data_IF_647496659842
#
_entry.id   IF_647496659842
#
_cell.length_a   1.000
_cell.length_b   1.000
_cell.length_c   1.000
_cell.angle_alpha   90.00
_cell.angle_beta   90.00
_cell.angle_gamma   90.00
#
_symmetry.space_group_name_H-M   'P 1'
#
loop_
_entity.id
_entity.type
_entity.pdbx_description
1 polymer ?
#
# COMPACT_ATOMS: atom_id res chain seq x y z
N UNK A 1 -3.86 82.56 -1.48
CA UNK A 1 -4.16 81.50 -2.10
C UNK A 1 -3.32 81.10 -2.57
N UNK A 2 -3.00 79.99 -3.06
CA UNK A 2 -1.90 79.24 -3.97
C UNK A 2 -2.63 78.48 -4.99
N UNK A 3 -2.25 78.50 -6.38
CA UNK A 3 -3.25 77.82 -7.56
C UNK A 3 -2.33 76.44 -7.64
N UNK A 4 -2.74 75.67 -7.30
CA UNK A 4 -1.97 73.70 -7.80
C UNK A 4 -3.00 73.18 -8.81
N UNK A 5 -2.47 72.69 -10.16
CA UNK A 5 -3.23 72.26 -10.87
C UNK A 5 -4.47 73.13 -11.55
N UNK A 6 -4.28 74.24 -11.25
CA UNK A 6 -5.84 75.33 -12.30
C UNK A 6 -6.95 75.19 -11.19
N UNK A 7 -6.37 74.73 -9.88
CA UNK A 7 -7.82 75.16 -8.80
C UNK A 7 -7.29 75.83 -7.86
N UNK A 8 -7.40 76.92 -7.60
CA UNK A 8 -7.88 78.14 -5.85
C UNK A 8 -7.41 77.50 -5.01
N UNK A 9 -6.77 77.21 -4.25
CA UNK A 9 -6.61 76.64 -2.44
C UNK A 9 -5.92 77.26 -1.88
N UNK A 10 -6.92 76.96 -0.82
CA UNK A 10 -6.09 77.95 0.73
C UNK A 10 -4.71 77.20 0.76
N UNK A 11 -3.77 77.96 1.68
CA UNK A 11 -2.44 77.40 2.15
C UNK A 11 -2.70 76.24 3.10
N UNK A 12 -3.55 75.97 3.79
CA UNK A 12 -4.00 75.25 4.70
C UNK A 12 -4.21 73.94 3.68
N UNK A 13 -5.11 73.75 2.86
CA UNK A 13 -5.51 72.93 2.03
C UNK A 13 -4.63 71.89 1.26
N UNK A 14 -3.25 72.79 1.06
CA UNK A 14 -2.33 72.84 0.25
C UNK A 14 -1.60 71.80 1.13
N UNK A 15 -1.38 72.28 2.53
CA UNK A 15 -0.40 71.07 3.48
C UNK A 15 -1.01 70.21 3.87
N UNK A 16 -2.32 70.01 4.20
CA UNK A 16 -3.19 68.62 4.31
C UNK A 16 -3.29 67.41 3.26
N UNK A 17 -2.84 68.03 1.82
CA UNK A 17 -2.71 67.24 0.71
C UNK A 17 -1.24 66.86 0.81
N UNK A 18 -0.70 67.72 1.16
CA UNK A 18 0.80 67.41 0.78
C UNK A 18 1.56 66.13 1.91
N UNK A 19 0.46 66.17 3.07
CA UNK A 19 0.78 65.28 4.51
C UNK A 19 0.15 64.00 4.31
N UNK A 20 -1.17 63.79 3.95
CA UNK A 20 -2.03 63.06 3.18
C UNK A 20 -1.15 62.02 2.27
N UNK A 21 -0.21 62.40 1.09
CA UNK A 21 0.22 61.85 0.40
C UNK A 21 1.38 61.21 0.69
N UNK A 22 2.39 62.11 1.34
CA UNK A 22 3.25 61.37 2.86
C UNK A 22 2.71 60.09 3.34
N UNK A 23 1.98 60.14 4.08
CA UNK A 23 1.04 59.12 4.55
C UNK A 23 0.47 58.36 4.12
N UNK A 24 0.51 58.41 2.72
CA UNK A 24 -0.12 57.39 1.77
C UNK A 24 0.79 56.49 1.20
N UNK A 25 1.98 57.69 0.73
CA UNK A 25 3.35 56.58 0.27
C UNK A 25 3.82 55.65 1.47
N UNK A 26 4.23 56.10 2.85
CA UNK A 26 4.48 55.47 4.17
C UNK A 26 3.49 54.10 4.14
N UNK A 27 2.44 54.22 4.17
CA UNK A 27 1.52 53.14 3.79
C UNK A 27 1.34 52.12 2.86
N UNK A 28 1.89 52.61 1.78
CA UNK A 28 2.13 51.63 0.30
C UNK A 28 3.21 51.05 0.14
N UNK A 29 4.50 52.03 1.16
CA UNK A 29 5.98 51.43 1.34
C UNK A 29 5.53 49.94 2.00
N UNK A 30 4.98 50.25 3.38
CA UNK A 30 4.78 48.99 4.07
C UNK A 30 3.75 48.13 4.19
N UNK A 31 3.01 48.27 2.93
CA UNK A 31 2.27 47.32 2.32
C UNK A 31 2.90 46.37 1.28
N UNK A 32 3.86 46.74 0.75
CA UNK A 32 4.42 46.34 -0.08
C UNK A 32 5.76 45.08 0.55
N UNK A 33 6.40 45.75 1.98
CA UNK A 33 7.27 45.32 2.76
C UNK A 33 6.33 43.75 3.71
N UNK A 34 4.94 44.15 3.85
CA UNK A 34 4.26 43.07 4.46
C UNK A 34 4.09 41.94 3.64
N UNK A 35 3.45 42.28 1.98
CA UNK A 35 3.24 41.34 1.15
C UNK A 35 4.39 40.65 0.97
N UNK A 36 5.53 40.89 0.44
CA UNK A 36 7.14 40.30 0.79
C UNK A 36 7.59 39.10 1.59
N UNK A 37 7.30 39.65 2.97
CA UNK A 37 7.36 38.78 4.05
C UNK A 37 6.25 37.95 4.39
N UNK A 38 4.77 37.86 3.55
CA UNK A 38 3.72 37.27 4.07
C UNK A 38 4.10 36.00 2.99
N UNK A 39 4.70 36.49 1.69
CA UNK A 39 4.96 35.46 1.18
C UNK A 39 6.21 34.91 1.00
N UNK A 40 7.22 34.56 1.39
CA UNK A 40 8.28 34.60 1.76
C UNK A 40 7.78 33.15 3.28
N UNK A 41 7.20 33.44 3.70
CA UNK A 41 6.79 32.82 5.03
C UNK A 41 5.50 31.67 4.42
N UNK A 42 4.77 31.71 3.33
CA UNK A 42 3.93 31.21 2.72
C UNK A 42 5.39 29.97 2.04
N UNK A 43 6.01 30.60 0.97
CA UNK A 43 6.84 29.89 0.38
C UNK A 43 7.98 28.45 1.52
N UNK A 44 8.51 29.22 2.81
CA UNK A 44 9.17 28.54 3.70
C UNK A 44 8.20 27.72 4.27
N UNK A 45 6.83 27.83 4.49
CA UNK A 45 6.02 26.64 4.97
C UNK A 45 5.71 25.34 3.84
N UNK A 46 5.45 25.93 2.99
CA UNK A 46 5.42 24.79 1.30
C UNK A 46 6.22 24.37 1.45
N UNK A 47 7.74 24.83 0.74
CA UNK A 47 8.66 23.57 1.27
C UNK A 47 8.88 22.54 2.45
N UNK A 48 8.76 23.44 3.69
CA UNK A 48 8.93 22.23 4.68
C UNK A 48 8.14 21.18 4.92
N UNK A 49 6.56 21.98 3.95
CA UNK A 49 5.35 20.65 3.68
C UNK A 49 5.89 19.68 3.17
N UNK A 50 6.49 19.98 1.69
CA UNK A 50 6.83 19.43 0.41
C UNK A 50 8.01 18.56 1.25
N UNK A 51 8.98 19.17 2.01
CA UNK A 51 10.11 18.12 2.42
C UNK A 51 9.95 16.95 3.75
N UNK A 52 8.54 17.28 4.06
CA UNK A 52 8.23 16.55 5.33
C UNK A 52 7.58 15.52 4.52
N UNK A 53 6.54 16.15 3.30
CA UNK A 53 5.48 14.40 2.74
C UNK A 53 6.99 13.42 1.81
N UNK A 54 7.53 14.18 1.45
CA UNK A 54 8.69 13.17 0.52
C UNK A 54 9.80 12.61 1.24
N UNK A 55 10.01 13.01 2.64
CA UNK A 55 10.77 12.06 4.03
C UNK A 55 9.80 10.91 4.35
N UNK A 56 8.22 11.36 4.29
CA UNK A 56 7.82 10.38 4.91
C UNK A 56 7.64 8.67 3.64
N UNK A 57 7.18 9.81 2.19
CA UNK A 57 6.81 8.72 1.53
C UNK A 57 8.65 7.84 0.81
N UNK A 58 9.23 8.27 1.35
CA UNK A 58 11.05 7.73 1.07
C UNK A 58 10.63 6.65 2.33
N UNK A 59 10.76 7.19 3.37
CA UNK A 59 10.41 5.83 4.50
C UNK A 59 9.49 4.88 4.56
N UNK A 60 7.89 5.12 3.66
CA UNK A 60 7.19 4.23 3.75
C UNK A 60 7.29 3.45 2.32
N UNK A 61 7.91 3.80 1.43
CA UNK A 61 8.23 3.27 0.59
C UNK A 61 9.51 2.10 0.47
N UNK A 62 10.47 2.31 1.80
CA UNK A 62 11.48 1.52 2.28
C UNK A 62 11.11 0.63 2.85
N UNK A 63 9.96 0.79 3.72
CA UNK A 63 9.23 -0.27 4.65
C UNK A 63 8.53 -1.14 4.20
N UNK A 64 7.58 -0.83 2.62
CA UNK A 64 7.14 -1.54 1.74
C UNK A 64 7.95 -2.05 0.99
N UNK A 65 9.11 -1.81 0.44
CA UNK A 65 10.09 -2.47 -0.08
C UNK A 65 10.87 -4.18 0.78
N UNK A 66 10.95 -3.29 1.84
CA UNK A 66 11.34 -4.49 3.14
C UNK A 66 10.43 -5.68 2.97
N UNK A 67 9.64 -5.27 3.39
CA UNK A 67 8.36 -6.06 3.96
C UNK A 67 7.76 -6.95 2.54
N UNK A 68 7.78 -6.23 1.58
CA UNK A 68 8.13 -7.38 0.00
C UNK A 68 8.44 -7.86 -0.25
N UNK A 69 9.79 -8.20 0.38
CA UNK A 69 11.34 -8.61 0.30
C UNK A 69 11.28 -9.71 1.07
N UNK A 70 10.69 -9.73 2.13
CA UNK A 70 10.39 -10.90 2.96
C UNK A 70 9.08 -11.54 2.70
N UNK A 71 8.18 -11.01 2.74
CA UNK A 71 6.83 -11.89 1.75
C UNK A 71 7.15 -13.04 0.56
N UNK A 72 8.23 -12.06 0.20
CA UNK A 72 8.94 -13.08 -1.14
C UNK A 72 9.73 -14.29 -0.85
N UNK A 73 10.40 -13.98 0.60
CA UNK A 73 11.61 -14.65 0.95
C UNK A 73 10.59 -16.18 1.92
N UNK A 74 9.68 -15.75 2.33
CA UNK A 74 8.33 -16.33 2.94
C UNK A 74 7.46 -17.58 1.96
N UNK A 75 6.79 -16.44 0.99
CA UNK A 75 6.66 -17.81 -0.03
C UNK A 75 7.48 -18.51 -1.10
N UNK A 76 8.87 -17.89 -0.70
CA UNK A 76 9.50 -18.97 -1.73
C UNK A 76 9.92 -20.49 -0.91
N UNK A 77 10.10 -19.89 0.24
CA UNK A 77 10.38 -20.91 1.69
C UNK A 77 8.89 -21.89 1.66
N UNK A 78 7.95 -21.56 1.52
CA UNK A 78 6.54 -21.97 1.96
C UNK A 78 6.05 -23.08 1.16
N UNK A 79 6.97 -22.66 -0.41
CA UNK A 79 6.91 -23.09 -1.83
C UNK A 79 7.17 -24.50 -1.78
N UNK A 80 8.79 -24.16 -1.14
CA UNK A 80 9.96 -25.61 -1.48
C UNK A 80 9.24 -26.13 -0.03
N UNK A 81 8.53 -26.15 1.16
CA UNK A 81 7.70 -27.15 2.39
C UNK A 81 7.21 -27.78 1.60
N UNK A 82 5.81 -27.01 0.78
CA UNK A 82 5.05 -27.16 0.50
C UNK A 82 5.42 -28.96 -0.94
N UNK A 83 6.18 -28.35 -1.72
CA UNK A 83 6.86 -29.47 -2.55
C UNK A 83 7.23 -30.74 -1.82
N UNK A 84 7.85 -30.57 -0.69
CA UNK A 84 9.26 -31.68 -0.61
C UNK A 84 7.53 -32.62 0.04
N UNK A 85 6.62 -31.62 0.80
CA UNK A 85 5.67 -32.46 1.46
C UNK A 85 4.70 -33.07 0.52
N UNK A 86 4.63 -32.70 -0.56
CA UNK A 86 3.63 -33.37 -1.91
C UNK A 86 4.48 -34.26 -2.54
N UNK A 87 5.79 -34.35 -2.38
CA UNK A 87 6.32 -35.30 -2.56
C UNK A 87 6.86 -36.46 -2.22
N UNK A 88 6.51 -35.90 -0.88
CA UNK A 88 6.43 -36.89 0.45
C UNK A 88 5.33 -38.03 0.35
N UNK A 89 3.95 -37.13 0.16
CA UNK A 89 2.78 -37.80 0.09
C UNK A 89 2.60 -38.59 -1.40
N UNK A 90 3.33 -38.22 -2.35
CA UNK A 90 3.43 -38.75 -3.43
C UNK A 90 3.91 -40.39 -3.54
N UNK A 91 4.89 -40.29 -2.60
CA UNK A 91 6.28 -41.34 -2.86
C UNK A 91 4.91 -42.55 -1.57
N UNK A 92 4.70 -41.74 -0.86
CA UNK A 92 3.89 -42.99 0.21
C UNK A 92 2.57 -43.67 -0.73
N UNK A 93 1.88 -42.61 -1.02
CA UNK A 93 0.57 -43.21 -1.75
C UNK A 93 0.98 -44.12 -3.02
N UNK A 94 2.12 -44.21 -3.62
CA UNK A 94 2.93 -45.02 -4.68
C UNK A 94 2.96 -46.23 -4.18
N UNK A 95 3.80 -46.32 -2.87
CA UNK A 95 4.33 -47.15 -1.59
C UNK A 95 2.74 -48.52 -1.71
N UNK A 96 2.19 -47.57 -0.90
CA UNK A 96 0.26 -48.03 -0.78
C UNK A 96 -0.18 -48.72 -1.69
N UNK A 97 -0.37 -48.19 -2.65
CA UNK A 97 -0.47 -48.69 -4.15
C UNK A 97 -0.09 -49.81 -4.57
N UNK A 98 1.44 -49.73 -4.67
CA UNK A 98 2.08 -51.11 -4.70
C UNK A 98 1.94 -52.28 -4.60
N UNK A 99 1.58 -51.81 -2.53
CA UNK A 99 1.61 -52.74 -1.49
C UNK A 99 0.13 -53.33 -1.98
N UNK A 100 -1.05 -52.38 -2.21
CA UNK A 100 -2.07 -53.41 -2.45
C UNK A 100 -2.44 -54.20 -3.50
N UNK A 101 -1.86 -53.60 -4.44
CA UNK A 101 -1.52 -54.62 -6.01
C UNK A 101 -1.35 -55.62 -5.44
N UNK A 102 0.18 -55.93 -4.79
CA UNK A 102 0.80 -57.07 -4.41
C UNK A 102 -0.43 -58.00 -3.48
N UNK A 103 -0.97 -57.71 -2.58
CA UNK A 103 -1.97 -57.83 -2.10
C UNK A 103 -3.38 -58.28 -2.67
N UNK A 104 -4.04 -58.01 -3.62
CA UNK A 104 -4.69 -58.09 -4.49
C UNK A 104 -3.82 -59.50 -5.26
N UNK A 105 -2.87 -59.45 -5.65
CA UNK A 105 -2.12 -60.08 -6.32
C UNK A 105 -2.15 -61.61 -5.93
N UNK A 106 -1.59 -61.29 -4.65
CA UNK A 106 -1.45 -62.95 -3.63
C UNK A 106 -2.81 -63.15 -3.57
N UNK A 107 -3.71 -62.17 -2.94
CA UNK A 107 -5.00 -63.16 -2.94
C UNK A 107 -5.82 -63.43 -4.03
N UNK A 108 -5.52 -63.65 -5.39
CA UNK A 108 -5.82 -64.13 -6.83
C UNK A 108 -5.55 -65.33 -6.45
N UNK A 109 -4.17 -65.73 -6.03
CA UNK A 109 -3.04 -66.93 -5.90
C UNK A 109 -3.24 -67.93 -4.96
N UNK A 110 -4.59 -67.69 -3.87
CA UNK A 110 -4.73 -68.13 -2.89
C UNK A 110 -5.65 -69.71 -3.43
N UNK A 111 -5.14 -70.47 -3.34
CA UNK A 111 -5.97 -71.72 -3.74
C UNK A 111 -7.55 -71.76 -2.86
N UNK A 112 -8.54 -71.66 -4.01
CA UNK A 112 -10.04 -71.28 -3.00
C UNK A 112 -10.09 -70.23 -2.75
N UNK A 113 -10.26 -69.02 -3.34
CA UNK A 113 -10.18 -67.83 -2.95
C UNK A 113 -12.04 -67.98 -2.82
N UNK A 114 -12.43 -68.49 -3.60
CA UNK A 114 -13.88 -67.83 -4.43
C UNK A 114 -14.50 -69.27 -3.11
N UNK A 115 -13.91 -69.88 -2.14
CA UNK A 115 -14.83 -71.08 -1.11
C UNK A 115 -14.90 -69.83 0.07
N UNK A 116 -14.49 -68.85 0.38
CA UNK A 116 -14.29 -68.25 1.14
C UNK A 116 -15.12 -67.03 1.47
N UNK A 117 -15.92 -66.50 0.46
CA UNK A 117 -16.73 -65.60 0.90
C UNK A 117 -18.43 -65.53 0.37
N UNK A 118 -19.17 -64.55 1.06
CA UNK A 118 -20.21 -64.46 0.59
C UNK A 118 -20.58 -64.11 -1.23
N UNK A 119 -20.72 -65.07 -1.50
CA UNK A 119 -20.81 -64.66 -3.29
C UNK A 119 -22.12 -63.58 -3.35
N UNK A 120 -22.04 -62.76 -4.64
CA UNK A 120 -23.32 -61.82 -5.10
C UNK A 120 -24.58 -61.97 -4.60
N UNK A 121 -24.87 -63.71 -4.58
CA UNK A 121 -25.93 -64.40 -4.48
C UNK A 121 -26.07 -65.02 -3.02
N UNK A 122 -25.46 -64.91 -2.11
CA UNK A 122 -25.87 -65.31 -1.04
C UNK A 122 -26.04 -63.79 -0.13
N UNK A 123 -25.97 -63.03 -0.59
CA UNK A 123 -26.11 -61.14 0.13
C UNK A 123 -27.83 -61.62 -0.20
N UNK A 124 -28.26 -61.78 -1.67
CA UNK A 124 -29.41 -62.03 -1.19
C UNK A 124 -30.33 -63.23 -0.47
N UNK A 125 -29.65 -63.40 1.13
CA UNK A 125 -30.44 -63.42 1.89
C UNK A 125 -31.03 -62.70 2.77
N UNK A 126 -30.37 -61.31 2.64
CA UNK A 126 -30.98 -60.25 4.12
C UNK A 126 -32.20 -60.06 3.08
N UNK A 127 -33.30 -60.00 4.38
CA UNK A 127 -34.47 -59.29 3.71
C UNK A 127 -34.44 -57.35 3.37
N UNK A 128 -35.37 -57.45 2.77
CA UNK A 128 -35.43 -56.03 2.48
C UNK A 128 -36.23 -55.33 3.35
#
# INVERSE_FOLDING_TARGET
>A
MLELLGLRLSRSVVAVLGVALVVALFVAFAAVERRAATQTMQRAVAQAREDARSACDARWRAEIEKSNAQAARDKAAQSEVAARTRAQAEAEIAALKSALTDMETKNAALPHGDRCGLERGRVRILPQ
#
